data_IF_675703817266
#
_entry.id   IF_675703817266
#
_cell.length_a   1.000
_cell.length_b   1.000
_cell.length_c   1.000
_cell.angle_alpha   90.00
_cell.angle_beta   90.00
_cell.angle_gamma   90.00
#
_symmetry.space_group_name_H-M   'P 1'
#
loop_
_entity.id
_entity.type
_entity.pdbx_description
1 polymer ?
#
# COMPACT_ATOMS: atom_id res chain seq x y z
N UNK A 1 -24.88 -40.25 -56.88
CA UNK A 1 -25.15 -39.11 -56.15
C UNK A 1 -26.01 -38.62 -55.41
N UNK A 2 -25.22 -37.70 -54.44
CA UNK A 2 -25.60 -37.16 -52.94
C UNK A 2 -26.42 -38.05 -51.50
N UNK A 3 -25.44 -38.69 -51.03
CA UNK A 3 -25.14 -37.82 -49.72
C UNK A 3 -26.57 -36.75 -49.26
N UNK A 4 -27.23 -37.62 -48.11
CA UNK A 4 -27.60 -35.96 -46.82
C UNK A 4 -27.87 -36.85 -45.66
N UNK A 5 -26.57 -36.87 -44.65
CA UNK A 5 -26.05 -37.20 -43.54
C UNK A 5 -27.55 -36.06 -42.45
N UNK A 6 -28.28 -36.81 -41.80
CA UNK A 6 -29.30 -35.46 -41.19
C UNK A 6 -28.35 -35.43 -40.11
N UNK A 7 -27.54 -34.40 -40.29
CA UNK A 7 -27.19 -33.41 -38.48
C UNK A 7 -28.20 -33.18 -37.72
N UNK A 8 -28.62 -33.46 -36.79
CA UNK A 8 -29.66 -33.10 -36.26
C UNK A 8 -28.53 -31.63 -35.00
N UNK A 9 -29.07 -30.32 -35.30
CA UNK A 9 -28.21 -29.13 -34.73
C UNK A 9 -29.08 -29.19 -33.39
N UNK A 10 -28.30 -29.88 -32.78
CA UNK A 10 -28.89 -29.24 -31.12
C UNK A 10 -28.73 -27.93 -31.20
N UNK A 11 -29.54 -26.52 -31.54
CA UNK A 11 -29.04 -25.24 -30.58
C UNK A 11 -28.50 -25.48 -29.31
N UNK A 12 -27.56 -25.87 -28.84
CA UNK A 12 -27.10 -24.86 -27.32
C UNK A 12 -26.82 -23.63 -27.65
N UNK A 13 -27.91 -22.91 -27.03
CA UNK A 13 -27.81 -21.41 -26.92
C UNK A 13 -26.60 -20.97 -26.18
N UNK A 14 -25.87 -20.92 -27.08
CA UNK A 14 -24.77 -19.64 -25.73
C UNK A 14 -25.38 -18.70 -25.12
N UNK A 15 -25.89 -19.19 -23.85
CA UNK A 15 -25.76 -18.05 -22.76
C UNK A 15 -24.40 -17.02 -22.74
N UNK A 16 -24.52 -16.38 -23.86
CA UNK A 16 -23.43 -14.81 -24.05
C UNK A 16 -23.71 -14.21 -22.38
N UNK A 17 -22.93 -14.97 -21.52
CA UNK A 17 -22.79 -14.06 -20.63
C UNK A 17 -22.51 -12.69 -20.38
N UNK A 18 -23.53 -11.82 -19.89
CA UNK A 18 -23.31 -10.35 -20.12
C UNK A 18 -22.03 -10.36 -19.33
N UNK A 19 -20.44 -10.16 -19.78
CA UNK A 19 -19.82 -9.45 -19.03
C UNK A 19 -20.10 -8.10 -18.54
N UNK A 20 -20.40 -7.97 -17.45
CA UNK A 20 -20.50 -6.42 -16.93
C UNK A 20 -18.90 -5.36 -17.51
N UNK A 21 -19.21 -4.55 -18.66
CA UNK A 21 -18.23 -4.02 -19.01
C UNK A 21 -17.45 -3.33 -18.21
N UNK A 22 -15.92 -4.18 -17.79
CA UNK A 22 -15.43 -3.29 -16.72
C UNK A 22 -14.82 -2.03 -16.72
N UNK A 23 -15.72 -1.28 -16.49
CA UNK A 23 -15.26 0.53 -16.37
C UNK A 23 -13.78 0.88 -16.19
N UNK A 24 -12.70 1.10 -17.53
CA UNK A 24 -11.38 1.15 -17.45
C UNK A 24 -11.37 2.57 -17.59
N UNK A 25 -11.23 4.03 -16.53
CA UNK A 25 -11.30 4.97 -17.08
C UNK A 25 -10.37 5.43 -18.16
N UNK A 26 -11.02 6.25 -18.68
CA UNK A 26 -9.44 7.24 -19.99
C UNK A 26 -8.92 8.10 -18.68
N UNK A 27 -7.44 8.17 -18.29
CA UNK A 27 -6.60 8.63 -17.58
C UNK A 27 -5.66 9.01 -18.36
N UNK A 28 -5.38 10.69 -18.27
CA UNK A 28 -3.96 10.83 -18.63
C UNK A 28 -2.88 10.50 -17.87
N UNK A 29 -2.45 9.17 -16.97
CA UNK A 29 -1.87 8.58 -15.89
C UNK A 29 -2.46 7.62 -15.67
N UNK A 30 -2.00 6.28 -15.72
CA UNK A 30 -2.13 4.91 -15.00
C UNK A 30 -1.20 4.48 -14.40
N UNK A 31 -1.45 4.10 -13.13
CA UNK A 31 -0.34 3.87 -12.23
C UNK A 31 -1.21 1.84 -11.91
N UNK A 32 -0.39 1.00 -12.61
CA UNK A 32 -0.78 0.04 -12.57
C UNK A 32 0.35 -1.16 -12.11
N UNK A 33 1.07 -1.00 -11.19
CA UNK A 33 1.78 -1.65 -10.77
C UNK A 33 2.74 -1.21 -9.63
N UNK A 34 3.07 -1.23 -8.43
CA UNK A 34 3.77 -1.10 -6.79
C UNK A 34 4.98 -0.35 -6.96
N UNK A 35 5.51 0.41 -6.52
CA UNK A 35 6.15 1.42 -6.27
C UNK A 35 6.23 2.80 -5.76
N UNK A 36 7.25 3.59 -6.08
CA UNK A 36 7.23 4.93 -5.91
C UNK A 36 7.46 5.90 -6.99
N UNK A 37 6.32 6.93 -7.12
CA UNK A 37 6.32 7.38 -8.45
C UNK A 37 5.94 8.76 -7.88
N UNK A 38 7.12 9.71 -8.80
CA UNK A 38 7.43 11.17 -8.60
C UNK A 38 7.20 11.83 -9.62
N UNK A 39 6.13 12.95 -9.60
CA UNK A 39 5.79 13.36 -10.45
C UNK A 39 6.97 14.32 -10.85
N UNK A 40 7.36 15.06 -12.20
CA UNK A 40 8.43 15.57 -12.54
C UNK A 40 8.18 17.07 -13.20
N UNK A 41 6.70 17.00 -13.37
CA UNK A 41 5.87 17.86 -14.08
C UNK A 41 4.02 18.15 -13.82
N UNK A 42 4.01 19.36 -13.69
CA UNK A 42 2.44 19.35 -13.83
C UNK A 42 1.69 18.58 -14.40
N UNK A 43 0.57 17.99 -14.46
CA UNK A 43 -0.35 17.27 -14.87
C UNK A 43 -1.73 17.82 -15.48
N UNK A 44 -1.37 18.72 -16.97
CA UNK A 44 -2.76 19.21 -17.19
C UNK A 44 -3.63 18.35 -18.09
N UNK A 45 -4.80 18.30 -17.56
CA UNK A 45 -5.43 16.95 -18.18
C UNK A 45 -6.88 17.43 -18.91
N UNK A 46 -7.06 17.03 -20.05
CA UNK A 46 -7.76 16.49 -20.82
C UNK A 46 -8.90 15.48 -21.23
N UNK A 47 -8.55 14.95 -20.22
CA UNK A 47 -9.52 13.57 -20.18
C UNK A 47 -10.27 13.51 -18.90
N UNK A 48 -10.91 12.15 -18.55
CA UNK A 48 -11.70 12.11 -17.27
C UNK A 48 -10.98 12.21 -16.55
N UNK A 49 -10.30 11.22 -16.26
CA UNK A 49 -9.30 11.44 -15.12
C UNK A 49 -7.95 11.47 -14.92
N UNK A 50 -7.39 12.41 -14.15
CA UNK A 50 -5.96 13.01 -14.22
C UNK A 50 -4.84 11.40 -14.04
N UNK A 51 -5.36 11.07 -12.59
CA UNK A 51 -4.51 9.85 -12.45
C UNK A 51 -5.30 8.69 -11.68
N UNK A 52 -5.20 7.36 -12.81
CA UNK A 52 -5.58 6.80 -12.12
C UNK A 52 -4.59 5.24 -11.53
N UNK A 53 -4.95 5.33 -10.11
CA UNK A 53 -4.12 4.45 -9.42
C UNK A 53 -5.35 2.65 -9.12
N UNK A 54 -4.17 1.77 -10.09
CA UNK A 54 -5.28 0.24 -9.98
C UNK A 54 -4.10 -0.72 -9.32
N UNK A 55 -3.20 -0.32 -8.55
CA UNK A 55 -2.50 -1.02 -7.95
C UNK A 55 -2.26 -0.85 -6.49
N UNK A 56 -1.62 -1.74 -5.84
CA UNK A 56 -1.58 -1.58 -3.88
C UNK A 56 -0.21 -1.45 -4.09
N UNK A 57 0.38 -1.07 -2.53
CA UNK A 57 1.47 -0.46 -2.36
C UNK A 57 2.56 0.09 -3.38
N UNK A 58 1.57 1.40 -3.35
CA UNK A 58 1.85 2.47 -4.36
C UNK A 58 2.32 3.88 -3.73
N UNK A 59 3.10 4.00 -3.63
CA UNK A 59 3.63 5.74 -3.23
C UNK A 59 3.43 6.57 -4.82
N UNK A 60 2.52 7.39 -4.49
CA UNK A 60 2.42 8.93 -5.69
C UNK A 60 2.73 9.80 -4.55
N UNK A 61 4.04 10.87 -4.68
CA UNK A 61 5.05 11.54 -4.36
C UNK A 61 4.84 12.81 -5.47
N UNK A 62 3.72 13.47 -5.63
CA UNK A 62 3.61 14.87 -6.19
C UNK A 62 4.61 16.17 -6.61
N UNK A 63 5.58 16.12 -6.04
CA UNK A 63 6.73 16.54 -5.38
C UNK A 63 6.66 18.36 -5.67
N UNK A 64 5.36 18.48 -5.00
CA UNK A 64 4.37 19.93 -5.12
C UNK A 64 3.61 20.27 -6.43
N UNK A 65 4.12 19.36 -7.31
CA UNK A 65 3.39 19.48 -8.91
C UNK A 65 1.95 19.90 -8.87
N UNK A 66 1.34 20.06 -9.60
CA UNK A 66 -0.27 20.35 -9.41
C UNK A 66 -0.69 19.54 -10.36
N UNK A 67 -1.91 18.90 -9.95
CA UNK A 67 -2.93 18.01 -11.21
C UNK A 67 -4.16 18.94 -11.12
N UNK A 68 -4.33 19.60 -12.52
CA UNK A 68 -5.36 20.17 -12.66
C UNK A 68 -6.50 19.64 -13.93
N UNK A 69 -7.82 20.06 -13.55
CA UNK A 69 -8.42 19.88 -14.71
C UNK A 69 -9.26 20.62 -14.88
N UNK A 70 -10.42 20.58 -15.58
CA UNK A 70 -10.94 21.55 -16.44
C UNK A 70 -12.47 22.18 -15.84
N UNK A 71 -12.86 21.31 -14.47
CA UNK A 71 -14.11 21.71 -14.01
C UNK A 71 -15.53 21.31 -14.51
N UNK A 72 -15.47 20.38 -15.92
CA UNK A 72 -16.43 19.61 -16.12
C UNK A 72 -17.31 18.93 -15.41
N UNK A 73 -18.55 18.37 -15.70
CA UNK A 73 -19.06 17.72 -15.04
C UNK A 73 -17.98 15.69 -15.28
N UNK A 74 -18.48 15.21 -14.02
CA UNK A 74 -17.90 13.79 -14.12
C UNK A 74 -16.54 14.01 -14.36
N UNK A 75 -15.22 14.37 -13.85
CA UNK A 75 -13.85 14.70 -14.34
C UNK A 75 -13.39 14.40 -12.87
N UNK A 76 -12.13 13.17 -12.44
CA UNK A 76 -11.53 13.04 -11.39
C UNK A 76 -10.32 13.45 -11.40
N UNK A 77 -9.56 13.97 -10.20
CA UNK A 77 -8.43 14.56 -10.77
C UNK A 77 -7.69 13.09 -9.92
N UNK A 78 -7.58 12.56 -9.11
CA UNK A 78 -7.35 11.09 -8.74
C UNK A 78 -8.26 9.72 -8.41
N UNK A 79 -7.80 9.02 -9.23
CA UNK A 79 -8.75 8.00 -9.02
C UNK A 79 -8.32 6.60 -8.59
N UNK A 80 -8.67 5.70 -7.18
CA UNK A 80 -7.86 5.12 -6.91
C UNK A 80 -8.68 3.99 -6.71
N UNK A 81 -8.73 2.25 -7.84
CA UNK A 81 -10.35 2.00 -7.84
C UNK A 81 -9.24 0.85 -8.88
N UNK A 82 -9.78 -0.46 -8.55
CA UNK A 82 -9.82 -1.57 -9.55
C UNK A 82 -10.96 -2.34 -9.26
N UNK A 83 -11.06 -2.95 -10.49
CA UNK A 83 -12.79 -3.78 -10.63
C UNK A 83 -12.51 -5.27 -10.27
N UNK A 84 -11.05 -5.80 -10.44
CA UNK A 84 -10.69 -7.22 -10.16
C UNK A 84 -10.35 -7.38 -8.70
N UNK A 85 -9.61 -6.30 -7.71
CA UNK A 85 -8.66 -6.78 -7.16
C UNK A 85 -8.84 -5.64 -5.81
N UNK A 86 -8.41 -6.24 -4.79
CA UNK A 86 -8.65 -5.20 -3.33
C UNK A 86 -7.19 -4.66 -3.53
N UNK A 87 -7.38 -3.13 -3.24
CA UNK A 87 -5.84 -2.13 -3.32
C UNK A 87 -5.80 -2.04 -1.73
N UNK A 88 -4.39 -2.04 -1.91
CA UNK A 88 -4.04 -1.90 -0.32
C UNK A 88 -2.62 -1.06 0.09
N UNK A 89 -2.44 -0.36 1.00
CA UNK A 89 -1.04 0.26 1.33
C UNK A 89 -1.00 1.38 0.40
N UNK A 90 -1.63 2.46 0.23
CA UNK A 90 -1.40 3.90 -1.21
C UNK A 90 -1.02 4.77 -0.49
N UNK A 91 -0.20 5.84 -0.89
CA UNK A 91 -0.05 6.63 -0.46
C UNK A 91 0.20 8.13 -1.33
N UNK A 92 -0.61 9.09 -1.42
CA UNK A 92 -0.82 10.26 -1.56
C UNK A 92 -0.41 11.46 -1.47
N UNK A 93 0.72 12.41 -1.59
CA UNK A 93 1.53 13.24 -1.18
C UNK A 93 2.06 13.85 -2.02
N UNK A 94 2.19 15.62 -1.28
CA UNK A 94 2.74 16.63 -2.18
C UNK A 94 2.35 17.07 -3.63
N UNK A 95 0.85 17.06 -3.09
CA UNK A 95 0.25 16.89 -4.78
C UNK A 95 -0.86 18.66 -4.21
N UNK A 96 -0.74 19.66 -5.54
CA UNK A 96 -1.84 20.66 -5.50
C UNK A 96 -3.12 20.26 -6.40
N UNK A 97 -4.48 19.72 -6.54
CA UNK A 97 -5.49 19.19 -7.13
C UNK A 97 -6.39 19.97 -7.00
N UNK A 98 -6.42 20.57 -8.26
CA UNK A 98 -7.36 21.80 -8.54
C UNK A 98 -8.57 21.32 -9.73
N UNK A 99 -9.54 22.48 -9.71
CA UNK A 99 -10.44 22.42 -10.87
C UNK A 99 -11.48 21.01 -11.30
N UNK A 100 -11.09 20.19 -10.50
CA UNK A 100 -11.97 18.85 -10.65
C UNK A 100 -13.58 18.69 -10.02
N UNK A 101 -14.42 17.95 -10.26
CA UNK A 101 -15.88 17.71 -9.61
C UNK A 101 -15.24 16.37 -8.77
N UNK A 102 -14.34 15.66 -8.84
CA UNK A 102 -14.00 15.36 -7.74
C UNK A 102 -12.28 15.39 -7.75
N UNK A 103 -11.96 16.04 -6.41
CA UNK A 103 -10.33 16.03 -6.79
C UNK A 103 -9.56 14.74 -6.35
N UNK A 104 -10.19 13.79 -5.25
CA UNK A 104 -9.47 12.21 -5.10
C UNK A 104 -10.92 11.59 -4.82
N UNK A 105 -10.77 10.26 -5.90
CA UNK A 105 -12.11 9.44 -5.32
C UNK A 105 -11.71 8.53 -5.22
N UNK A 106 -11.91 7.18 -4.18
CA UNK A 106 -11.25 6.05 -3.83
C UNK A 106 -12.42 5.41 -3.92
N UNK A 107 -12.44 4.19 -3.93
CA UNK A 107 -13.12 2.95 -4.38
C UNK A 107 -13.47 2.10 -3.03
N UNK A 108 -14.63 1.28 -2.99
CA UNK A 108 -15.01 0.52 -1.91
C UNK A 108 -13.92 -0.68 -1.37
N UNK A 109 -12.94 -0.87 -2.33
CA UNK A 109 -12.28 -2.12 -2.62
C UNK A 109 -11.45 -1.57 -1.85
N UNK A 110 -11.01 -0.21 -1.75
CA UNK A 110 -9.27 0.22 -1.22
C UNK A 110 -9.67 0.35 0.19
N UNK A 111 -8.21 -0.37 0.77
CA UNK A 111 -7.92 0.00 2.07
C UNK A 111 -6.67 0.43 2.76
N UNK A 112 -6.61 1.26 3.76
CA UNK A 112 -4.80 1.13 3.98
C UNK A 112 -4.30 2.35 3.15
N UNK A 113 -5.36 3.37 2.87
CA UNK A 113 -4.74 4.44 1.99
C UNK A 113 -4.76 5.71 3.07
N UNK A 114 -3.46 6.51 2.89
CA UNK A 114 -2.53 7.37 3.35
C UNK A 114 -2.50 8.51 2.10
N UNK A 115 -3.63 10.06 2.63
CA UNK A 115 -3.69 11.09 1.88
C UNK A 115 -3.34 12.30 2.80
N UNK A 116 -1.80 13.15 2.04
CA UNK A 116 -1.24 13.72 3.17
C UNK A 116 -0.35 15.04 2.74
N UNK A 117 0.07 16.18 2.90
CA UNK A 117 0.51 17.45 2.90
C UNK A 117 0.05 17.73 1.27
N UNK A 118 -1.41 17.51 0.59
CA UNK A 118 -2.21 17.68 -0.38
C UNK A 118 -3.11 18.93 -0.31
N UNK A 119 -2.79 20.05 -1.18
CA UNK A 119 -3.45 21.55 -1.23
C UNK A 119 -4.82 20.93 -2.31
N UNK A 120 -6.05 21.58 -2.02
CA UNK A 120 -7.02 21.21 -2.78
C UNK A 120 -7.92 22.32 -3.24
N UNK A 121 -7.72 22.96 -4.14
CA UNK A 121 -8.72 24.31 -4.80
C UNK A 121 -9.90 23.93 -5.86
N UNK A 122 -11.01 24.91 -5.69
CA UNK A 122 -11.78 24.58 -6.83
C UNK A 122 -12.59 22.86 -7.18
N UNK A 123 -12.18 22.22 -6.44
CA UNK A 123 -12.67 21.01 -6.97
C UNK A 123 -14.51 21.41 -5.71
N UNK A 124 -15.58 20.42 -6.45
CA UNK A 124 -16.77 20.54 -6.30
C UNK A 124 -16.47 19.65 -4.80
N UNK A 125 -16.00 18.12 -5.06
CA UNK A 125 -15.67 17.24 -4.09
C UNK A 125 -14.35 17.35 -3.57
N UNK A 126 -13.45 17.90 -2.54
CA UNK A 126 -12.33 17.20 -2.56
C UNK A 126 -11.77 15.91 -2.46
N UNK A 127 -12.64 15.10 -1.63
CA UNK A 127 -12.16 13.54 -1.29
C UNK A 127 -13.79 13.30 -1.53
N UNK A 128 -13.97 11.99 -2.34
CA UNK A 128 -15.12 11.40 -2.29
C UNK A 128 -14.59 9.79 -2.10
N UNK A 129 -14.77 8.91 -0.77
CA UNK A 129 -14.19 7.93 -0.18
C UNK A 129 -14.95 7.19 0.57
N UNK A 130 -15.00 5.95 0.05
CA UNK A 130 -15.74 4.70 0.16
C UNK A 130 -14.68 3.58 1.14
N UNK A 131 -13.26 4.09 0.87
CA UNK A 131 -12.26 3.09 1.29
C UNK A 131 -12.80 2.49 3.05
N UNK A 132 -12.15 1.21 3.55
CA UNK A 132 -12.68 0.89 4.92
C UNK A 132 -11.65 1.57 5.88
N UNK A 133 -10.30 1.77 5.19
CA UNK A 133 -9.39 2.47 5.95
C UNK A 133 -8.48 3.42 5.63
N UNK A 134 -8.78 4.66 6.14
CA UNK A 134 -8.20 5.94 5.54
C UNK A 134 -7.55 6.71 6.85
N UNK A 135 -6.20 7.06 6.12
CA UNK A 135 -6.10 8.36 6.55
C UNK A 135 -5.30 9.74 6.09
N UNK A 136 -6.63 10.58 6.28
CA UNK A 136 -6.49 12.06 5.68
C UNK A 136 -6.23 12.98 6.43
N UNK A 137 -4.40 13.36 6.42
CA UNK A 137 -4.56 14.63 7.33
C UNK A 137 -3.58 15.15 6.83
N UNK A 138 -3.04 16.24 7.54
CA UNK A 138 -1.59 17.84 7.44
C UNK A 138 -2.07 17.78 5.93
N UNK A 139 -3.81 17.98 4.98
CA UNK A 139 -4.09 18.76 4.14
C UNK A 139 -4.69 19.94 4.19
N UNK A 140 -4.14 21.12 2.89
CA UNK A 140 -4.71 21.76 2.98
C UNK A 140 -6.09 21.65 2.27
N UNK A 141 -7.52 22.42 2.53
CA UNK A 141 -9.05 22.40 1.88
C UNK A 141 -9.13 23.70 1.62
N UNK A 142 -9.16 24.61 0.73
CA UNK A 142 -9.82 25.82 0.23
C UNK A 142 -11.30 25.81 0.19
N UNK A 143 -11.92 26.63 0.24
CA UNK A 143 -13.05 27.52 0.64
C UNK A 143 -14.39 26.70 -0.58
N UNK A 144 -15.31 26.46 -0.45
CA UNK A 144 -16.60 25.97 -0.90
C UNK A 144 -16.39 24.78 -1.58
N UNK A 145 -15.74 23.71 -0.89
CA UNK A 145 -15.72 21.97 -1.43
C UNK A 145 -16.21 21.06 -0.66
N UNK A 146 -16.48 19.76 -0.83
CA UNK A 146 -17.77 19.19 -0.39
C UNK A 146 -16.63 17.45 -0.23
N UNK A 147 -16.83 17.20 0.90
CA UNK A 147 -16.16 15.85 1.12
C UNK A 147 -17.42 14.78 1.23
N UNK A 148 -17.33 13.42 1.23
CA UNK A 148 -17.78 12.42 1.48
C UNK A 148 -17.02 11.49 1.96
N UNK A 149 -16.93 10.66 2.87
CA UNK A 149 -15.71 9.68 3.51
C UNK A 149 -16.74 9.00 4.71
N UNK A 150 -16.21 7.97 4.78
CA UNK A 150 -16.79 6.63 5.83
C UNK A 150 -15.74 6.62 7.26
N UNK A 151 -14.90 6.66 6.79
CA UNK A 151 -13.72 6.91 7.49
C UNK A 151 -13.07 8.61 8.24
N UNK A 152 -12.99 8.59 9.63
CA UNK A 152 -12.88 10.26 9.91
C UNK A 152 -11.75 10.92 9.08
N UNK A 153 -11.58 11.74 8.98
CA UNK A 153 -10.58 12.63 8.04
C UNK A 153 -9.36 13.57 9.37
N UNK A 154 -8.59 11.86 9.61
CA UNK A 154 -7.52 12.06 10.32
C UNK A 154 -6.88 11.52 10.22
N UNK A 155 -5.32 11.45 11.28
CA UNK A 155 -4.27 11.16 10.99
C UNK A 155 -3.99 9.58 12.06
N UNK A 156 -2.76 8.37 11.66
CA UNK A 156 -2.72 7.62 13.19
C UNK A 156 -2.09 8.74 14.27
N UNK A 157 -1.83 8.03 15.25
CA UNK A 157 -1.38 8.94 16.55
C UNK A 157 0.19 9.07 15.57
N UNK A 158 0.59 10.29 16.32
CA UNK A 158 2.10 10.81 15.21
C UNK A 158 2.66 11.28 16.65
N UNK A 159 4.06 11.11 17.01
CA UNK A 159 4.90 12.06 17.33
C UNK A 159 5.09 13.65 17.07
N UNK A 160 5.11 14.64 16.91
CA UNK A 160 5.38 15.71 16.05
C UNK A 160 5.55 16.75 17.06
N UNK A 161 6.57 18.25 16.49
CA UNK A 161 6.37 19.19 17.14
C UNK A 161 5.57 20.08 16.35
N UNK A 162 5.15 21.33 17.43
CA UNK A 162 3.88 22.14 17.03
C UNK A 162 4.57 23.15 18.00
N UNK A 163 4.73 24.85 17.39
CA UNK A 163 4.85 26.04 18.31
C UNK A 163 6.42 25.24 19.31
N UNK A 164 7.09 24.58 18.60
CA UNK A 164 8.70 24.45 19.59
C UNK A 164 8.36 23.21 20.39
N UNK A 165 7.08 22.72 20.59
CA UNK A 165 6.79 21.66 21.75
C UNK A 165 6.38 20.41 20.95
N UNK A 166 7.23 19.15 21.50
CA UNK A 166 6.69 17.95 21.10
C UNK A 166 5.28 17.38 21.48
N UNK A 167 4.44 16.71 21.16
CA UNK A 167 3.48 16.40 21.39
C UNK A 167 3.15 14.67 21.04
N UNK A 168 2.62 14.04 20.90
CA UNK A 168 1.71 12.64 20.74
C UNK A 168 0.63 12.35 20.82
N UNK A 169 -0.35 13.10 19.58
CA UNK A 169 -1.40 13.17 19.35
C UNK A 169 -1.64 12.88 17.76
N UNK A 170 -3.00 13.03 17.98
CA UNK A 170 -3.74 12.88 16.41
C UNK A 170 -4.26 13.93 15.81
N UNK A 171 -4.00 14.76 14.19
CA UNK A 171 -4.06 15.75 13.61
C UNK A 171 -4.69 15.30 12.38
N UNK A 172 -5.79 16.46 12.02
CA UNK A 172 -6.53 16.47 10.62
C UNK A 172 -6.25 17.28 9.61
N UNK A 173 -7.10 18.19 9.64
CA UNK A 173 -6.62 18.98 7.91
C UNK A 173 -6.89 20.42 8.69
N UNK A 174 -5.72 21.15 7.21
CA UNK A 174 -6.30 22.71 7.59
C UNK A 174 -7.39 23.26 6.29
N UNK A 175 -8.55 23.68 6.96
CA UNK A 175 -9.62 24.48 6.13
C UNK A 175 -9.50 26.11 6.11
N UNK A 176 -9.40 26.26 5.16
CA UNK A 176 -9.35 27.74 4.77
C UNK A 176 -10.65 28.68 5.51
N UNK A 177 -10.37 29.57 5.74
CA UNK A 177 -11.59 30.40 6.98
C UNK A 177 -11.91 29.33 8.06
N UNK A 178 -11.95 28.34 8.14
CA UNK A 178 -12.56 27.39 9.46
C UNK A 178 -12.37 28.03 10.45
N UNK A 179 -13.11 28.53 11.68
CA UNK A 179 -12.62 29.01 12.97
C UNK A 179 -13.24 28.19 13.78
N UNK A 180 -12.87 26.87 14.56
CA UNK A 180 -13.35 26.43 15.70
C UNK A 180 -13.62 27.12 16.90
N UNK A 181 -14.34 26.26 18.07
CA UNK A 181 -14.87 27.26 19.22
C UNK A 181 -13.83 27.30 20.51
N UNK A 182 -12.85 26.36 20.02
CA UNK A 182 -11.67 26.20 21.12
C UNK A 182 -10.73 25.83 21.07
N UNK A 183 -9.04 25.98 20.89
CA UNK A 183 -7.91 25.83 20.59
C UNK A 183 -7.45 24.90 21.66
N UNK A 184 -6.74 23.97 21.51
CA UNK A 184 -5.76 22.63 22.05
C UNK A 184 -4.63 22.90 21.76
N UNK A 185 -4.05 22.85 23.19
CA UNK A 185 -2.45 23.26 23.35
C UNK A 185 -1.82 22.24 22.03
N UNK A 186 -2.05 21.02 21.16
CA UNK A 186 -2.01 20.02 20.52
C UNK A 186 -1.73 20.87 19.06
N UNK A 187 -2.17 22.10 19.34
CA UNK A 187 -2.20 22.73 17.85
C UNK A 187 -3.44 22.72 16.87
N UNK A 188 -4.66 22.18 17.40
CA UNK A 188 -6.01 21.37 16.68
C UNK A 188 -7.04 22.12 17.63
N UNK A 189 -8.39 22.30 16.77
CA UNK A 189 -9.77 22.64 17.40
C UNK A 189 -10.22 21.61 18.07
N UNK A 190 -10.70 21.80 19.07
CA UNK A 190 -11.51 20.76 20.19
C UNK A 190 -13.06 20.76 19.27
N UNK A 191 -13.50 19.52 19.29
CA UNK A 191 -14.68 18.97 18.36
C UNK A 191 -14.62 18.72 16.93
N UNK A 192 -15.78 17.82 16.69
CA UNK A 192 -15.33 17.32 15.04
C UNK A 192 -16.43 18.68 14.16
N UNK A 193 -15.07 18.69 13.28
CA UNK A 193 -15.74 19.38 12.02
C UNK A 193 -16.72 18.63 10.81
N UNK A 194 -17.68 18.55 10.77
CA UNK A 194 -18.64 18.05 9.93
C UNK A 194 -18.51 18.64 8.38
N UNK A 195 -18.27 18.14 7.65
CA UNK A 195 -18.29 18.41 6.16
C UNK A 195 -19.96 17.97 5.16
N UNK A 196 -20.25 19.04 4.62
CA UNK A 196 -21.28 18.29 4.17
C UNK A 196 -21.40 17.48 2.91
N UNK A 197 -22.22 16.42 2.83
CA UNK A 197 -21.87 15.67 1.61
C UNK A 197 -23.07 15.10 0.92
N UNK A 198 -23.43 14.65 -0.27
CA UNK A 198 -24.70 14.12 -0.73
C UNK A 198 -25.44 13.24 -0.05
N UNK A 199 -24.91 12.20 -0.38
CA UNK A 199 -24.92 10.93 0.35
C UNK A 199 -24.48 10.19 1.93
N UNK A 200 -23.48 11.67 2.47
CA UNK A 200 -23.53 11.01 3.51
C UNK A 200 -22.00 11.94 3.61
N UNK A 201 -21.98 12.70 4.51
CA UNK A 201 -21.30 13.65 5.12
C UNK A 201 -19.60 13.19 5.33
N UNK A 202 -18.67 14.04 5.25
CA UNK A 202 -17.23 13.36 6.07
C UNK A 202 -16.96 14.26 7.45
N UNK A 203 -16.24 13.70 8.54
CA UNK A 203 -16.01 14.23 9.21
C UNK A 203 -14.49 15.02 10.04
N UNK A 204 -13.88 15.71 10.57
CA UNK A 204 -12.78 15.92 10.93
C UNK A 204 -12.43 16.04 12.38
N UNK A 205 -12.10 15.14 12.95
CA UNK A 205 -12.34 14.97 14.48
C UNK A 205 -10.72 15.87 15.29
N UNK A 206 -9.63 16.50 14.08
CA UNK A 206 -8.84 17.03 14.66
C UNK A 206 -8.31 18.37 13.90
N UNK A 207 -9.64 19.11 13.53
CA UNK A 207 -9.13 20.08 12.49
C UNK A 207 -8.05 21.06 13.04
N UNK A 208 -7.01 21.46 11.93
CA UNK A 208 -5.75 21.96 12.24
C UNK A 208 -6.40 24.20 12.81
N UNK A 209 -5.66 24.16 13.61
CA UNK A 209 -5.38 25.61 13.90
C UNK A 209 -4.49 26.45 12.75
N UNK A 210 -3.22 26.02 12.23
CA UNK A 210 -2.35 26.54 11.69
C UNK A 210 -2.26 25.44 9.76
N UNK A 211 -1.84 25.96 9.47
CA UNK A 211 -1.57 25.40 8.18
C UNK A 211 -0.56 23.94 7.60
N UNK A 212 -0.68 23.25 7.46
CA UNK A 212 0.60 22.18 7.43
C UNK A 212 2.10 22.10 8.19
N UNK A 213 2.04 23.30 7.17
CA UNK A 213 4.13 23.65 7.25
C UNK A 213 4.51 23.64 8.80
N UNK A 214 3.47 24.12 9.35
CA UNK A 214 3.74 24.39 11.03
C UNK A 214 4.05 23.01 12.39
N UNK A 215 3.57 22.08 11.27
CA UNK A 215 3.62 20.50 12.46
C UNK A 215 4.16 19.86 11.33
N UNK A 216 5.82 19.67 12.51
CA UNK A 216 6.75 18.65 11.69
C UNK A 216 6.64 17.40 12.72
N UNK A 217 6.44 16.11 11.56
CA UNK A 217 6.46 14.76 11.96
C UNK A 217 7.87 14.27 12.60
N UNK A 218 7.63 13.28 13.61
CA UNK A 218 9.02 12.69 13.77
C UNK A 218 8.87 11.87 13.83
N UNK A 219 7.55 10.65 14.41
CA UNK A 219 7.14 9.47 14.23
C UNK A 219 6.00 9.42 13.90
N UNK A 220 5.41 8.28 13.13
CA UNK A 220 4.03 7.49 13.09
C UNK A 220 3.85 6.59 13.97
N UNK A 221 2.93 6.60 14.55
CA UNK A 221 2.75 5.61 15.80
C UNK A 221 0.92 4.79 14.95
N UNK A 222 1.47 3.58 14.13
CA UNK A 222 0.69 2.78 13.77
C UNK A 222 0.29 1.73 14.93
N UNK A 223 -1.33 1.80 15.36
CA UNK A 223 -1.35 0.91 16.24
C UNK A 223 -0.78 -0.51 15.79
N UNK A 224 -0.62 -1.48 17.06
CA UNK A 224 -0.17 -2.84 17.26
C UNK A 224 -1.14 -3.17 17.28
N UNK A 225 -0.82 -4.34 15.90
CA UNK A 225 -1.87 -5.72 15.95
C UNK A 225 -2.13 -6.81 16.72
N UNK A 226 -2.42 -7.16 18.20
CA UNK A 226 -2.42 -8.51 18.47
C UNK A 226 -3.23 -9.27 18.03
N UNK A 227 -2.66 -10.17 17.30
CA UNK A 227 -3.79 -11.14 16.66
C UNK A 227 -3.78 -12.11 17.99
N UNK A 228 -5.30 -12.13 18.16
CA UNK A 228 -5.82 -13.07 19.16
C UNK A 228 -6.16 -14.84 18.67
N UNK A 229 -6.94 -14.79 17.58
CA UNK A 229 -7.06 -15.96 17.09
C UNK A 229 -7.00 -15.83 15.09
N UNK A 230 -6.57 -16.92 14.32
CA UNK A 230 -6.03 -17.19 13.49
C UNK A 230 -7.27 -16.77 12.08
N UNK A 231 -9.00 -16.96 12.56
CA UNK A 231 -9.65 -16.90 11.77
C UNK A 231 -10.73 -15.34 12.24
N UNK A 232 -10.38 -14.57 12.94
CA UNK A 232 -10.61 -12.93 12.66
C UNK A 232 -9.76 -12.09 12.62
N UNK A 233 -10.14 -11.91 11.08
CA UNK A 233 -9.89 -10.88 10.00
C UNK A 233 -9.56 -9.39 10.69
N UNK A 234 -8.20 -9.30 11.30
CA UNK A 234 -7.32 -7.92 11.59
C UNK A 234 -8.55 -7.03 12.83
N UNK A 235 -8.53 -7.86 14.09
CA UNK A 235 -9.72 -6.65 15.06
C UNK A 235 -8.31 -5.24 14.85
N UNK A 236 -8.59 -4.76 14.30
CA UNK A 236 -7.63 -3.22 15.00
C UNK A 236 -8.42 -2.97 16.10
N UNK A 237 -7.62 -3.05 16.83
CA UNK A 237 -7.51 -2.44 18.18
C UNK A 237 -6.86 -1.21 18.02
N UNK A 238 -6.93 -0.40 17.14
CA UNK A 238 -7.57 1.43 17.88
C UNK A 238 -8.26 1.99 16.22
N UNK A 239 -9.24 2.06 15.69
CA UNK A 239 -10.04 2.27 15.29
C UNK A 239 -11.18 2.51 15.61
N UNK A 240 -12.09 2.64 16.19
CA UNK A 240 -13.16 3.52 17.07
C UNK A 240 -13.47 2.98 18.33
N UNK A 241 -12.41 3.44 19.84
CA UNK A 241 -12.80 2.94 20.91
C UNK A 241 -14.20 3.44 21.67
N UNK A 242 -14.83 4.39 20.56
CA UNK A 242 -16.05 5.64 20.83
C UNK A 242 -16.44 5.94 19.50
N UNK A 243 -17.66 5.92 19.02
CA UNK A 243 -19.06 5.44 19.61
C UNK A 243 -19.57 5.20 18.42
N UNK A 244 -21.03 4.40 18.37
CA UNK A 244 -22.42 4.27 18.91
C UNK A 244 -23.27 3.61 19.09
N UNK A 245 -23.23 2.87 20.15
CA UNK A 245 -24.05 2.45 21.02
C UNK A 245 -23.64 1.88 22.36
N UNK A 246 -23.79 2.65 23.89
CA UNK A 246 -23.11 2.41 24.73
C UNK A 246 -23.92 1.65 25.62
N UNK A 247 -24.72 0.22 25.36
CA UNK A 247 -24.88 -0.58 26.27
C UNK A 247 -24.24 -2.84 26.29
N UNK A 248 -23.57 -2.68 27.18
CA UNK A 248 -23.07 -4.24 27.02
C UNK A 248 -21.71 -4.61 26.84
N UNK A 249 -21.17 -3.69 27.81
CA UNK A 249 -19.28 -5.00 27.58
C UNK A 249 -19.06 -3.89 28.79
N UNK A 250 -18.85 -5.15 30.20
CA UNK A 250 -18.47 -5.13 31.29
C UNK A 250 -16.71 -5.66 31.05
N UNK A 251 -16.24 -4.90 31.25
CA UNK A 251 -14.56 -5.22 31.45
C UNK A 251 -14.17 -5.71 32.51
N UNK A 252 -13.32 -7.05 32.44
CA UNK A 252 -13.13 -8.55 33.50
C UNK A 252 -11.83 -7.91 33.59
N UNK A 253 -10.66 -7.95 34.45
CA UNK A 253 -9.24 -8.46 34.03
C UNK A 253 -9.18 -9.95 34.26
N UNK A 254 -7.86 -10.21 33.42
CA UNK A 254 -7.64 -11.98 33.32
C UNK A 254 -7.33 -13.00 34.71
N UNK A 255 -7.17 -13.77 34.93
CA UNK A 255 -7.12 -14.69 34.08
C UNK A 255 -7.55 -16.14 34.01
N UNK A 256 -7.06 -17.01 32.98
CA UNK A 256 -6.94 -18.68 33.30
C UNK A 256 -7.24 -19.37 31.96
N UNK A 257 -6.33 -20.05 31.62
CA UNK A 257 -6.57 -21.37 30.73
C UNK A 257 -7.44 -21.90 30.47
N UNK A 258 -7.86 -22.29 29.03
CA UNK A 258 -8.45 -24.17 28.79
C UNK A 258 -8.79 -23.72 27.41
N UNK A 259 -8.35 -25.25 27.10
CA UNK A 259 -8.26 -25.96 25.91
C UNK A 259 -9.13 -25.98 24.89
N UNK A 260 -9.36 -26.53 23.61
CA UNK A 260 -9.42 -26.78 22.03
C UNK A 260 -11.43 -26.42 22.05
N UNK A 261 -11.61 -26.08 20.83
CA UNK A 261 -12.33 -26.64 19.71
C UNK A 261 -12.79 -26.12 18.50
N UNK A 262 -12.25 -26.60 17.04
CA UNK A 262 -12.23 -25.99 15.65
C UNK A 262 -14.05 -26.07 15.35
N UNK A 263 -13.99 -25.02 14.68
CA UNK A 263 -14.75 -25.50 13.51
C UNK A 263 -14.27 -24.51 12.47
N UNK A 264 -14.29 -25.46 11.04
CA UNK A 264 -15.23 -25.14 9.89
C UNK A 264 -15.29 -23.51 9.29
N UNK A 265 -14.04 -23.20 8.33
CA UNK A 265 -13.39 -22.04 7.50
C UNK A 265 -14.60 -22.45 6.18
N UNK A 266 -15.81 -21.14 6.30
CA UNK A 266 -16.29 -20.56 4.85
C UNK A 266 -15.33 -20.32 3.71
N UNK A 267 -15.55 -20.17 2.77
CA UNK A 267 -14.87 -19.63 1.41
C UNK A 267 -15.13 -18.18 1.39
N UNK A 268 -14.16 -17.64 0.97
CA UNK A 268 -13.97 -16.34 0.38
C UNK A 268 -13.41 -14.67 0.78
N UNK A 269 -12.45 -14.85 0.52
CA UNK A 269 -11.86 -13.47 0.38
C UNK A 269 -10.52 -12.99 0.93
N UNK A 270 -9.30 -13.83 -0.10
CA UNK A 270 -8.36 -13.72 0.29
C UNK A 270 -7.49 -12.06 0.13
N UNK A 271 -7.51 -11.76 1.96
CA UNK A 271 -6.86 -10.44 2.02
C UNK A 271 -5.06 -10.55 1.41
N UNK A 272 -4.57 -9.75 0.82
CA UNK A 272 -3.41 -9.64 0.34
C UNK A 272 -2.18 -10.42 1.28
N UNK A 273 -3.17 -9.73 3.28
CA UNK A 273 -1.47 -11.28 4.26
C UNK A 273 -2.28 -12.22 4.20
N UNK A 274 -2.50 -12.80 3.48
CA UNK A 274 -2.85 -14.58 3.95
C UNK A 274 -2.31 -15.76 2.95
N UNK A 275 -1.43 -14.80 2.05
CA UNK A 275 -0.02 -15.45 1.04
C UNK A 275 1.23 -15.26 1.94
N UNK A 276 1.27 -14.16 2.68
CA UNK A 276 2.73 -13.89 3.29
C UNK A 276 3.19 -15.00 3.91
N UNK A 277 4.43 -15.19 4.61
CA UNK A 277 4.67 -15.99 5.69
C UNK A 277 5.10 -15.47 6.92
N UNK A 278 4.08 -16.01 7.95
CA UNK A 278 3.87 -15.40 9.30
C UNK A 278 5.54 -15.35 9.69
N UNK A 279 6.33 -16.22 9.58
CA UNK A 279 7.89 -16.29 9.95
C UNK A 279 8.55 -14.68 10.00
N UNK A 280 8.19 -13.99 8.82
CA UNK A 280 8.41 -12.41 8.70
C UNK A 280 8.30 -11.71 10.02
N UNK A 281 9.08 -11.27 10.91
CA UNK A 281 8.69 -10.47 12.37
C UNK A 281 8.18 -9.34 11.93
N UNK A 282 8.89 -8.61 10.91
CA UNK A 282 8.43 -7.49 10.87
C UNK A 282 7.68 -6.74 10.05
N UNK A 283 6.67 -5.80 10.84
CA UNK A 283 5.84 -5.32 9.76
C UNK A 283 6.50 -4.24 8.55
N UNK A 284 7.59 -4.07 8.54
CA UNK A 284 8.22 -3.14 7.48
C UNK A 284 8.40 -4.61 6.25
N UNK A 285 9.31 -5.53 6.82
CA UNK A 285 9.40 -6.44 5.79
C UNK A 285 8.61 -7.18 5.10
N UNK A 286 7.34 -7.83 5.85
CA UNK A 286 5.97 -7.82 5.37
C UNK A 286 5.49 -7.10 4.72
N UNK A 287 5.36 -6.06 4.61
CA UNK A 287 4.43 -4.86 4.02
C UNK A 287 5.93 -4.70 2.40
N UNK A 288 6.60 -5.04 2.64
CA UNK A 288 7.67 -4.87 1.72
C UNK A 288 7.36 -5.95 0.31
N UNK A 289 7.55 -7.38 1.06
CA UNK A 289 7.66 -8.35 0.83
C UNK A 289 6.06 -8.78 0.02
N UNK A 290 4.76 -8.26 0.89
CA UNK A 290 3.37 -7.70 0.10
C UNK A 290 3.57 -6.92 -1.25
N UNK A 291 3.93 -5.99 -0.92
CA UNK A 291 4.38 -5.31 -2.51
C UNK A 291 4.94 -5.99 -4.03
N UNK A 292 6.18 -6.72 -3.30
CA UNK A 292 7.40 -7.17 -3.81
C UNK A 292 6.70 -8.60 -5.11
N UNK A 293 7.08 -8.49 -6.03
CA UNK A 293 6.91 -9.59 -7.21
C UNK A 293 8.33 -10.50 -6.42
N UNK A 294 8.45 -11.88 -6.19
CA UNK A 294 9.15 -13.06 -5.35
C UNK A 294 9.12 -13.62 -6.61
N UNK A 295 10.84 -13.31 -7.41
CA UNK A 295 11.52 -13.88 -8.25
C UNK A 295 12.33 -15.31 -7.75
N UNK A 296 12.58 -16.49 -8.55
CA UNK A 296 12.70 -17.94 -8.86
C UNK A 296 13.75 -18.06 -9.85
N UNK A 297 14.27 -18.50 -10.30
CA UNK A 297 14.96 -19.21 -11.20
C UNK A 297 15.05 -20.11 -12.07
N UNK A 298 14.77 -21.22 -10.37
CA UNK A 298 14.60 -22.96 -10.71
C UNK A 298 13.97 -23.57 -9.58
N UNK A 299 13.52 -24.55 -9.97
CA UNK A 299 12.74 -25.11 -8.67
C UNK A 299 13.30 -25.18 -7.60
N UNK A 300 14.64 -25.13 -7.29
CA UNK A 300 15.04 -25.40 -5.76
C UNK A 300 15.00 -23.82 -5.42
N UNK A 301 15.20 -22.81 -6.06
CA UNK A 301 15.10 -21.46 -5.76
C UNK A 301 13.35 -21.25 -5.51
N UNK A 302 12.32 -21.73 -6.29
CA UNK A 302 11.16 -21.79 -5.99
C UNK A 302 10.96 -22.10 -3.96
N UNK A 303 11.28 -23.52 -3.65
CA UNK A 303 11.10 -23.42 -2.45
C UNK A 303 11.57 -22.70 -1.49
N UNK A 304 12.84 -21.83 -2.08
CA UNK A 304 13.08 -20.85 -0.76
C UNK A 304 12.14 -19.47 -1.11
N UNK A 305 11.74 -19.29 -2.19
CA UNK A 305 10.97 -18.35 -2.90
C UNK A 305 9.36 -18.48 -1.82
N UNK A 306 8.56 -19.48 -2.08
CA UNK A 306 7.33 -19.89 -1.18
C UNK A 306 7.96 -19.80 0.72
N UNK A 307 9.06 -19.76 0.83
CA UNK A 307 9.07 -19.49 2.20
C UNK A 307 9.03 -17.64 2.80
N UNK A 308 8.83 -17.04 1.60
CA UNK A 308 8.62 -15.47 1.87
C UNK A 308 6.97 -15.32 1.38
N UNK A 309 6.26 -16.20 0.12
CA UNK A 309 4.89 -15.91 -0.04
C UNK A 309 4.22 -16.96 -0.53
N UNK A 310 3.19 -17.11 -1.13
CA UNK A 310 2.94 -18.58 -1.82
C UNK A 310 2.68 -17.78 -3.66
N UNK A 311 2.32 -16.39 -3.69
CA UNK A 311 2.20 -15.70 -5.15
C UNK A 311 3.64 -15.33 -5.29
N UNK A 312 4.65 -16.63 -6.20
CA UNK A 312 5.87 -16.27 -6.69
C UNK A 312 5.60 -16.59 -8.14
N UNK A 313 6.91 -15.58 -8.52
CA UNK A 313 7.27 -15.42 -10.02
C UNK A 313 8.24 -16.13 -10.67
N UNK A 314 8.26 -16.69 -11.55
CA UNK A 314 9.21 -17.76 -12.53
C UNK A 314 9.54 -16.54 -13.18
N UNK A 315 11.30 -15.97 -13.54
CA UNK A 315 12.05 -15.43 -13.88
C UNK A 315 11.72 -15.34 -15.23
N UNK A 316 11.30 -16.34 -16.12
CA UNK A 316 11.39 -16.88 -17.60
C UNK A 316 10.17 -15.88 -18.25
N UNK A 317 10.49 -14.48 -18.47
CA UNK A 317 9.82 -14.10 -19.78
C UNK A 317 8.57 -13.20 -18.82
N UNK A 318 9.30 -12.48 -17.91
CA UNK A 318 9.00 -11.98 -16.66
C UNK A 318 9.65 -10.50 -17.21
N UNK A 319 9.38 -9.46 -16.42
CA UNK A 319 9.92 -7.73 -16.64
C UNK A 319 9.79 -7.45 -15.03
N UNK A 320 10.30 -6.77 -14.41
CA UNK A 320 10.75 -6.68 -13.08
C UNK A 320 10.19 -4.89 -13.43
N UNK A 321 8.88 -4.69 -12.82
CA UNK A 321 8.32 -3.53 -13.03
C UNK A 321 7.89 -2.76 -11.98
N UNK A 322 8.26 -2.71 -11.21
CA UNK A 322 7.69 -2.68 -9.32
C UNK A 322 8.39 -3.34 -8.69
N UNK A 323 8.51 -3.36 -7.26
CA UNK A 323 9.31 -3.83 -5.92
C UNK A 323 9.44 -5.33 -6.03
N UNK A 324 10.52 -5.36 -6.38
CA UNK A 324 11.10 -7.35 -6.44
C UNK A 324 11.65 -7.89 -5.26
N UNK A 325 11.76 -9.42 -5.12
CA UNK A 325 12.94 -9.94 -4.04
C UNK A 325 13.34 -10.96 -4.89
N UNK A 326 14.05 -10.94 -5.05
CA UNK A 326 15.12 -11.85 -6.18
C UNK A 326 15.65 -13.03 -5.79
N UNK A 327 14.95 -14.58 -5.57
CA UNK A 327 15.91 -15.39 -4.80
C UNK A 327 16.48 -16.34 -5.53
N UNK A 328 18.17 -16.53 -5.26
CA UNK A 328 18.53 -17.11 -5.72
C UNK A 328 19.90 -16.80 -6.84
N UNK A 329 21.01 -17.58 -7.33
CA UNK A 329 21.97 -16.85 -7.79
C UNK A 329 22.15 -16.68 -8.98
N UNK A 330 23.21 -15.90 -10.26
CA UNK A 330 22.74 -15.67 -11.20
C UNK A 330 22.80 -16.53 -12.32
N UNK A 331 23.47 -17.64 -11.76
CA UNK A 331 24.06 -18.77 -12.47
C UNK A 331 22.26 -19.33 -13.05
N UNK A 332 21.43 -19.28 -12.21
CA UNK A 332 20.28 -20.12 -12.35
C UNK A 332 18.81 -18.79 -12.41
N UNK A 333 19.54 -18.11 -12.13
CA UNK A 333 18.11 -16.37 -11.92
C UNK A 333 18.44 -15.39 -13.08
N UNK A 334 17.99 -15.55 -14.21
CA UNK A 334 18.26 -14.85 -15.33
C UNK A 334 17.74 -12.93 -14.92
N UNK A 335 17.16 -12.65 -14.07
CA UNK A 335 16.93 -11.46 -13.36
C UNK A 335 18.30 -11.37 -11.96
N UNK A 336 18.79 -12.48 -11.26
CA UNK A 336 20.26 -12.21 -10.11
C UNK A 336 20.83 -11.73 -11.19
N UNK A 337 21.36 -12.24 -13.00
CA UNK A 337 22.01 -12.26 -13.72
C UNK A 337 22.32 -10.57 -13.88
N UNK A 338 21.28 -10.36 -14.38
CA UNK A 338 20.90 -9.32 -15.14
C UNK A 338 21.46 -8.00 -14.44
N UNK A 339 20.75 -8.01 -12.41
CA UNK A 339 21.20 -7.38 -11.91
C UNK A 339 22.39 -7.36 -10.96
N UNK A 340 22.74 -8.24 -10.75
CA UNK A 340 24.54 -8.55 -10.14
C UNK A 340 25.15 -7.69 -10.29
N UNK A 341 25.71 -7.16 -11.39
CA UNK A 341 26.79 -6.35 -11.35
C UNK A 341 26.08 -4.97 -10.83
N UNK A 342 24.73 -4.41 -10.51
CA UNK A 342 24.78 -3.46 -9.82
C UNK A 342 24.45 -3.13 -8.44
N UNK A 343 24.24 -4.25 -8.20
CA UNK A 343 24.88 -4.28 -6.28
C UNK A 343 26.07 -4.20 -5.81
N UNK A 344 26.15 -3.55 -4.49
CA UNK A 344 27.15 -3.44 -3.94
C UNK A 344 28.44 -4.95 -4.09
N UNK A 345 27.51 -5.87 -3.74
CA UNK A 345 28.81 -7.21 -3.39
C UNK A 345 27.90 -8.26 -4.44
N UNK A 346 28.05 -8.11 -5.45
CA UNK A 346 27.69 -9.01 -6.74
C UNK A 346 28.13 -10.67 -6.38
N UNK A 347 27.29 -11.79 -6.51
CA UNK A 347 27.30 -12.76 -6.14
C UNK A 347 28.27 -13.93 -7.15
N UNK A 348 28.73 -14.90 -6.75
CA UNK A 348 29.50 -16.04 -7.49
C UNK A 348 29.66 -17.01 -6.70
N UNK A 349 29.55 -18.18 -7.53
CA UNK A 349 29.69 -19.58 -6.87
C UNK A 349 31.02 -19.95 -5.25
N UNK A 350 31.66 -18.39 -5.47
CA UNK A 350 33.22 -17.96 -4.87
C UNK A 350 32.90 -17.04 -4.14
N UNK A 351 32.00 -16.40 -4.32
CA UNK A 351 31.59 -14.90 -3.23
C UNK A 351 30.35 -15.02 -2.91
N UNK A 352 29.60 -14.76 -1.74
CA UNK A 352 30.53 -14.78 -0.34
C UNK A 352 31.44 -15.53 0.29
N UNK A 353 31.13 -16.57 -0.19
CA UNK A 353 31.88 -17.87 0.22
C UNK A 353 30.84 -19.31 0.55
N UNK A 354 31.55 -20.29 1.15
CA UNK A 354 30.89 -21.41 1.60
C UNK A 354 30.28 -20.79 2.72
N UNK A 355 28.87 -21.84 2.18
CA UNK A 355 27.66 -21.65 3.44
C UNK A 355 27.36 -20.08 3.68
N UNK A 356 27.80 -18.87 2.77
CA UNK A 356 27.60 -18.03 3.28
C UNK A 356 26.45 -17.31 1.60
N UNK A 357 25.84 -16.26 2.45
CA UNK A 357 24.62 -16.16 1.55
C UNK A 357 24.44 -14.17 1.82
N UNK A 358 24.39 -13.33 1.50
CA UNK A 358 23.82 -12.03 1.03
C UNK A 358 22.01 -11.78 0.63
N UNK A 359 22.27 -10.81 1.81
CA UNK A 359 20.82 -9.93 1.64
C UNK A 359 21.53 -8.76 1.36
N UNK A 360 20.80 -7.70 0.26
CA UNK A 360 21.47 -6.00 -0.46
C UNK A 360 20.25 -5.78 -1.06
N UNK A 361 20.26 -4.22 -1.18
CA UNK A 361 19.28 -3.88 -2.16
C UNK A 361 19.38 -3.00 -2.83
N UNK A 362 18.85 -2.98 -4.11
CA UNK A 362 19.03 -1.70 -5.04
C UNK A 362 18.14 -1.18 -5.47
N UNK A 363 17.70 0.66 -5.08
CA UNK A 363 16.93 1.20 -5.89
C UNK A 363 16.70 1.32 -6.77
N UNK A 364 16.02 1.32 -8.16
CA UNK A 364 15.79 1.68 -8.96
C UNK A 364 14.91 2.76 -9.33
N UNK A 365 15.74 3.72 -10.14
CA UNK A 365 14.87 4.82 -11.00
C UNK A 365 14.90 4.79 -12.28
N UNK A 366 13.58 4.56 -13.09
CA UNK A 366 13.94 4.99 -13.93
C UNK A 366 13.36 6.56 -14.32
N UNK A 367 14.08 7.47 -14.88
CA UNK A 367 13.84 8.82 -15.24
C UNK A 367 13.51 9.23 -17.00
N UNK A 368 13.25 8.10 -17.53
CA UNK A 368 12.59 9.04 -19.32
C UNK A 368 11.59 9.15 -19.15
N UNK A 369 10.55 9.57 -18.28
CA UNK A 369 9.42 10.47 -18.82
C UNK A 369 8.96 11.25 -17.69
N UNK A 370 7.85 12.09 -17.53
CA UNK A 370 7.04 13.14 -16.48
C UNK A 370 6.93 12.42 -15.26
N UNK A 371 6.99 10.91 -15.10
CA UNK A 371 6.89 10.46 -13.67
C UNK A 371 8.41 9.86 -13.10
N UNK A 372 9.15 10.12 -12.41
CA UNK A 372 10.56 9.59 -11.87
C UNK A 372 9.71 8.36 -11.39
N UNK A 373 9.58 7.39 -12.18
CA UNK A 373 9.16 5.54 -11.15
C UNK A 373 10.61 4.94 -10.52
N UNK A 374 10.27 4.77 -8.94
CA UNK A 374 11.81 4.19 -8.52
C UNK A 374 10.38 2.78 -8.09
N UNK A 375 11.42 1.88 -7.44
CA UNK A 375 11.16 0.98 -6.71
C UNK A 375 12.44 -0.37 -6.18
N UNK A 376 12.18 -0.82 -5.59
CA UNK A 376 13.16 -1.66 -4.52
C UNK A 376 13.43 -2.77 -4.99
N UNK A 377 14.61 -3.42 -5.08
CA UNK A 377 14.98 -4.75 -5.52
C UNK A 377 15.81 -5.23 -4.07
N UNK A 378 14.93 -6.55 -3.54
CA UNK A 378 16.04 -7.02 -2.43
C UNK A 378 16.49 -8.33 -2.91
N UNK A 379 17.88 -8.53 -2.77
CA UNK A 379 18.05 -9.69 -3.50
C UNK A 379 18.71 -10.72 -2.47
N UNK A 380 18.94 -11.69 -2.88
CA UNK A 380 18.86 -13.31 -1.77
C UNK A 380 19.19 -13.89 -2.12
N UNK A 381 20.32 -14.21 -2.28
CA UNK A 381 21.20 -15.59 -2.76
C UNK A 381 22.39 -15.68 -1.60
N UNK A 382 23.33 -17.00 -1.98
CA UNK A 382 24.75 -17.36 -1.80
C UNK A 382 25.49 -18.47 -2.78
N UNK A 383 26.31 -18.52 -2.48
CA UNK A 383 27.55 -18.66 -3.03
C UNK A 383 26.79 -20.27 -3.42
N UNK A 384 26.27 -21.06 -2.50
CA UNK A 384 25.78 -22.09 -2.87
C UNK A 384 24.23 -22.35 -2.08
N UNK A 385 23.81 -23.66 -1.84
CA UNK A 385 22.18 -23.86 -1.12
C UNK A 385 22.10 -23.41 0.28
N UNK A 386 23.24 -23.48 0.75
CA UNK A 386 23.12 -23.51 2.55
C UNK A 386 23.57 -21.76 2.46
N UNK A 387 24.54 -21.29 1.92
CA UNK A 387 24.16 -19.69 1.80
C UNK A 387 23.16 -19.13 1.11
N UNK A 388 22.06 -20.05 0.41
CA UNK A 388 20.79 -18.84 -0.05
C UNK A 388 19.95 -18.84 1.31
N UNK A 389 19.65 -20.01 1.77
CA UNK A 389 19.23 -20.59 2.82
C UNK A 389 19.23 -19.73 3.72
N UNK A 390 20.41 -19.51 4.64
CA UNK A 390 21.17 -18.53 5.55
C UNK A 390 20.60 -17.21 5.39
N UNK A 391 20.71 -17.04 4.19
CA UNK A 391 20.77 -15.30 4.08
C UNK A 391 18.81 -15.14 3.81
N UNK A 392 18.56 -15.97 3.39
CA UNK A 392 16.41 -16.12 3.32
C UNK A 392 16.03 -16.54 4.64
N UNK A 393 16.75 -17.25 5.67
CA UNK A 393 16.14 -17.04 7.28
C UNK A 393 16.47 -16.30 8.01
N UNK A 394 17.45 -15.90 7.59
CA UNK A 394 17.84 -13.90 8.57
C UNK A 394 17.00 -12.92 8.05
N UNK A 395 16.72 -13.10 6.87
CA UNK A 395 16.15 -11.92 5.65
C UNK A 395 14.22 -11.70 6.80
N UNK A 396 13.49 -12.56 6.87
CA UNK A 396 12.99 -12.79 7.83
C UNK A 396 13.05 -12.70 9.21
N UNK A 397 13.99 -12.35 9.21
CA UNK A 397 14.52 -11.65 11.22
C UNK A 397 14.38 -10.08 11.26
N UNK A 398 14.60 -9.73 9.95
CA UNK A 398 15.30 -8.14 9.67
C UNK A 398 13.84 -7.43 10.44
N UNK A 399 14.42 -6.53 11.15
CA UNK A 399 13.36 -5.23 11.56
C UNK A 399 13.11 -4.31 10.38
N UNK A 400 13.76 -3.75 9.36
CA UNK A 400 13.89 -3.20 8.52
C UNK A 400 14.85 -3.35 7.35
N UNK A 401 14.58 -2.97 5.83
CA UNK A 401 15.50 -3.36 4.55
C UNK A 401 17.03 -3.10 5.18
N UNK A 402 18.19 -3.23 4.88
CA UNK A 402 19.27 -3.13 4.88
C UNK A 402 19.87 -2.08 4.03
N UNK A 403 20.20 -0.79 4.27
CA UNK A 403 20.87 0.04 4.13
C UNK A 403 22.35 -0.58 3.08
N UNK A 404 23.23 -1.63 3.31
CA UNK A 404 24.22 -1.85 2.48
C UNK A 404 24.19 -3.41 2.54
N UNK A 405 24.75 -4.17 2.22
CA UNK A 405 25.23 -6.03 2.13
C UNK A 405 24.98 -6.59 3.29
N UNK A 406 23.96 -7.42 3.38
CA UNK A 406 24.65 -8.34 4.92
C UNK A 406 24.94 -9.47 4.58
N UNK A 407 26.48 -10.07 4.70
CA UNK A 407 26.50 -11.46 4.86
C UNK A 407 26.40 -12.63 5.84
N UNK A 408 25.70 -13.67 5.83
CA UNK A 408 24.96 -14.45 6.68
C UNK A 408 25.17 -15.97 6.47
N UNK A 409 26.08 -16.76 7.29
CA UNK A 409 26.70 -17.95 6.98
C UNK A 409 25.64 -18.51 7.80
N UNK A 410 25.23 -19.96 7.12
CA UNK A 410 24.54 -20.63 7.75
C UNK A 410 25.52 -22.02 8.91
N UNK A 411 24.86 -21.88 10.28
CA UNK A 411 25.91 -23.00 10.85
C UNK A 411 25.13 -24.06 11.43
N UNK A 412 25.64 -24.87 12.30
CA UNK A 412 24.57 -25.92 13.04
C UNK A 412 23.50 -25.15 13.58
N UNK A 413 23.68 -24.10 14.60
CA UNK A 413 22.45 -23.38 15.24
C UNK A 413 21.62 -22.74 14.25
N UNK A 414 21.69 -22.65 12.92
CA UNK A 414 20.94 -21.72 11.96
C UNK A 414 22.09 -20.30 11.57
N UNK A 415 21.66 -19.45 11.01
CA UNK A 415 21.96 -18.22 10.33
C UNK A 415 22.37 -17.39 11.16
N UNK A 416 23.71 -16.85 11.03
CA UNK A 416 24.05 -15.69 11.95
C UNK A 416 24.94 -14.89 11.17
N UNK A 417 25.19 -13.56 11.02
CA UNK A 417 25.77 -12.62 11.03
C UNK A 417 27.69 -13.09 10.83
N UNK A 418 28.04 -12.99 9.48
CA UNK A 418 29.29 -13.49 9.05
C UNK A 418 30.29 -12.21 8.96
#
# INVERSE_FOLDING_TARGET
>A
MKRFLILAIVALSMLVSVSADIYIPEANMTINESGTYVLSEDILTLNETGIWINASNVILDGNNHIVTGNSTSKNTGISVYNANDKIENVTIKNLKIKNWSTGVKIGWNVKNITITNCEFEDNEYFLNSYASEQYFYLNTIHKNQSAESYTPLASPKLVYTYGGNEYTYRLGNYYEGYTGTEIESEGVYKGDLELFGWEGGAYDPYPLINTPENYKIIKTLYPEVELKYEEDGALIADIFALTSDPENYVITDAPVTTTTTTPRSGSGGRSYDSDISDDIQSRIIKNFVSSATVIYGNEIDENYANQLRERIQNANGFTITGNAVIVGGPFANPFAMEYNEQFEMPITNENPGENKGIIQVLKVQDTSGSIIKSYTIVYIAGSDRLGTLAAMEYFKTLEDLPTGPITVEWTENGPVLA
#
